data_IF_974133978171
#
_entry.id   IF_974133978171
#
_cell.length_a   1.000
_cell.length_b   1.000
_cell.length_c   1.000
_cell.angle_alpha   90.00
_cell.angle_beta   90.00
_cell.angle_gamma   90.00
#
_symmetry.space_group_name_H-M   'P 1'
#
loop_
_entity.id
_entity.type
_entity.pdbx_description
1 polymer ?
#
# COMPACT_ATOMS: atom_id res chain seq x y z
N UNK A 1 2.25 -25.56 8.19
CA UNK A 1 2.16 -24.32 7.32
C UNK A 1 2.64 -23.14 7.82
N UNK A 2 3.35 -22.32 8.19
CA UNK A 2 3.83 -20.67 8.55
C UNK A 2 2.83 -20.01 8.11
N UNK A 3 2.02 -19.35 9.01
CA UNK A 3 1.30 -18.21 8.72
C UNK A 3 2.07 -16.96 8.46
N UNK A 4 2.09 -16.16 7.29
CA UNK A 4 2.67 -15.16 7.26
C UNK A 4 2.30 -14.19 7.72
N UNK A 5 2.59 -12.96 8.12
CA UNK A 5 1.77 -11.68 8.50
C UNK A 5 1.73 -10.80 7.42
N UNK A 6 0.61 -9.68 7.56
CA UNK A 6 0.03 -9.04 6.31
C UNK A 6 1.37 -8.47 5.75
N UNK A 7 2.53 -7.91 6.50
CA UNK A 7 3.64 -7.72 5.88
C UNK A 7 4.31 -8.81 4.97
N UNK A 8 4.19 -9.93 6.10
CA UNK A 8 4.96 -10.58 5.04
C UNK A 8 4.32 -11.60 4.23
N UNK A 9 3.16 -11.62 3.74
CA UNK A 9 2.44 -11.58 2.30
C UNK A 9 2.67 -10.61 1.82
N UNK A 10 2.60 -9.25 1.43
CA UNK A 10 2.71 -8.57 0.54
C UNK A 10 4.85 -8.76 0.77
N UNK A 11 5.30 -8.90 1.00
CA UNK A 11 6.57 -8.94 0.95
C UNK A 11 6.63 -9.99 -0.01
N UNK A 12 6.42 -11.33 0.26
CA UNK A 12 6.29 -12.30 -0.83
C UNK A 12 5.71 -12.30 -2.31
N UNK A 13 4.18 -11.94 -1.99
CA UNK A 13 3.55 -11.62 -3.29
C UNK A 13 4.41 -10.53 -4.53
N UNK A 14 5.04 -9.41 -3.97
CA UNK A 14 5.55 -8.46 -5.09
C UNK A 14 6.97 -8.96 -4.78
N UNK A 15 7.72 -9.78 -4.21
CA UNK A 15 8.93 -10.60 -4.87
C UNK A 15 8.58 -11.47 -5.84
N UNK A 16 7.53 -12.54 -5.53
CA UNK A 16 7.41 -13.67 -6.78
C UNK A 16 6.89 -12.71 -7.60
N UNK A 17 6.20 -12.30 -7.62
CA UNK A 17 5.71 -11.21 -9.17
C UNK A 17 6.62 -10.34 -9.47
N UNK A 18 7.71 -10.01 -9.15
CA UNK A 18 8.33 -8.95 -9.80
C UNK A 18 10.17 -9.32 -9.69
N UNK A 19 9.60 -11.27 -10.28
CA UNK A 19 11.04 -12.28 -9.94
C UNK A 19 12.06 -11.97 -9.32
N UNK A 20 11.80 -12.30 -7.96
CA UNK A 20 12.84 -12.43 -7.06
C UNK A 20 13.32 -11.12 -6.33
N UNK A 21 12.53 -9.81 -6.87
CA UNK A 21 13.77 -8.40 -6.36
C UNK A 21 13.78 -8.69 -4.64
N UNK A 22 14.45 -7.63 -4.30
CA UNK A 22 14.83 -7.55 -3.22
C UNK A 22 13.91 -6.11 -2.76
N UNK A 23 12.80 -6.62 -1.90
CA UNK A 23 11.89 -5.32 -1.34
C UNK A 23 13.14 -3.87 -0.40
N UNK A 24 13.47 -2.63 -0.99
CA UNK A 24 13.87 -1.82 -0.10
C UNK A 24 13.88 -1.01 0.80
N UNK A 25 12.59 -0.59 0.34
CA UNK A 25 11.10 -0.01 1.09
C UNK A 25 9.61 -0.01 1.07
N UNK A 26 9.41 -0.04 1.77
CA UNK A 26 7.03 0.41 1.50
C UNK A 26 6.99 1.40 2.58
N UNK A 27 5.89 2.05 1.57
CA UNK A 27 5.26 3.20 2.29
C UNK A 27 4.09 3.10 1.83
N UNK A 28 3.06 3.38 2.58
CA UNK A 28 1.32 3.31 2.82
C UNK A 28 1.23 5.13 2.78
N UNK A 29 0.30 4.51 1.89
CA UNK A 29 -0.25 6.03 1.07
C UNK A 29 -1.62 5.97 1.98
N UNK A 30 -2.95 4.81 2.00
CA UNK A 30 -3.96 4.97 2.54
C UNK A 30 -4.37 3.78 2.72
N UNK A 31 -5.25 3.73 4.05
CA UNK A 31 -6.19 2.54 4.59
C UNK A 31 -7.70 3.01 4.76
N UNK A 32 -8.44 1.86 4.27
CA UNK A 32 -9.95 2.02 4.40
C UNK A 32 -10.63 0.58 4.79
N UNK A 33 -11.24 0.78 5.82
CA UNK A 33 -12.44 -0.74 5.97
C UNK A 33 -13.11 -0.90 4.55
N UNK A 34 -12.79 -2.52 4.07
CA UNK A 34 -13.33 -3.17 3.30
C UNK A 34 -15.07 -2.87 2.90
N UNK A 35 -15.59 -2.55 4.13
CA UNK A 35 -17.34 -2.75 4.29
C UNK A 35 -17.50 -1.11 3.81
N UNK A 36 -16.54 -0.27 3.49
CA UNK A 36 -16.73 1.26 3.23
C UNK A 36 -16.55 1.04 1.96
N UNK A 37 -17.02 0.60 0.51
CA UNK A 37 -17.23 1.17 -0.61
C UNK A 37 -16.83 2.08 -1.49
N UNK A 38 -17.27 3.04 -0.91
CA UNK A 38 -17.62 4.76 -1.12
C UNK A 38 -16.57 5.10 -0.70
N UNK A 39 -15.99 5.21 0.03
CA UNK A 39 -14.13 5.41 0.69
C UNK A 39 -13.42 3.99 -0.36
N UNK A 40 -13.46 3.18 -0.68
CA UNK A 40 -12.19 2.52 -1.43
C UNK A 40 -12.25 2.82 -2.81
N UNK A 41 -13.25 3.35 -3.49
CA UNK A 41 -13.64 3.19 -4.81
C UNK A 41 -13.16 4.85 -4.95
N UNK A 42 -12.88 6.19 -3.49
CA UNK A 42 -12.95 7.03 -3.97
C UNK A 42 -11.04 7.17 -4.10
N UNK A 43 -10.76 6.77 -2.95
CA UNK A 43 -9.00 5.85 -3.13
C UNK A 43 -8.57 5.73 -4.13
N UNK A 44 -9.13 4.78 -5.00
CA UNK A 44 -9.11 3.90 -5.86
C UNK A 44 -8.98 5.19 -6.99
N UNK A 45 -9.77 6.05 -7.21
CA UNK A 45 -10.02 7.29 -8.32
C UNK A 45 -8.80 8.24 -7.97
N UNK A 46 -8.57 8.70 -6.78
CA UNK A 46 -7.85 9.53 -6.37
C UNK A 46 -6.22 9.07 -6.71
N UNK A 47 -5.73 7.71 -6.76
CA UNK A 47 -4.77 7.05 -6.66
C UNK A 47 -4.50 6.99 -8.72
N UNK A 48 -5.57 6.93 -9.09
CA UNK A 48 -5.12 7.12 -10.32
C UNK A 48 -5.11 8.45 -11.18
N UNK A 49 -5.52 9.52 -10.32
CA UNK A 49 -5.28 10.76 -10.67
C UNK A 49 -3.97 11.23 -9.66
N UNK A 50 -3.46 10.23 -9.35
CA UNK A 50 -1.94 11.38 -8.73
C UNK A 50 -1.65 11.94 -7.46
N UNK A 51 -3.40 11.90 -7.36
CA UNK A 51 -3.48 12.98 -6.11
C UNK A 51 -3.25 11.96 -4.75
N UNK A 52 -1.76 11.80 -4.60
CA UNK A 52 -1.37 11.60 -3.00
C UNK A 52 -1.78 11.57 -1.91
N UNK A 53 -1.64 13.01 -2.11
CA UNK A 53 -2.16 13.81 -0.56
C UNK A 53 -3.64 13.79 -0.35
N UNK A 54 -4.37 13.78 -1.25
CA UNK A 54 -5.60 13.42 -1.07
C UNK A 54 -5.84 12.05 -0.18
N UNK A 55 -5.35 10.89 -1.08
CA UNK A 55 -5.22 9.86 -0.61
C UNK A 55 -4.71 9.54 0.78
N UNK A 56 -3.43 10.28 1.18
CA UNK A 56 -3.33 10.04 2.61
C UNK A 56 -4.36 10.73 3.99
N UNK A 57 -5.33 11.26 2.87
CA UNK A 57 -6.31 11.99 4.31
C UNK A 57 -7.39 10.84 4.56
N UNK A 58 -7.04 9.26 4.13
CA UNK A 58 -7.76 8.31 4.24
C UNK A 58 -7.23 7.11 4.88
N UNK A 59 -6.60 7.05 6.02
CA UNK A 59 -5.97 6.65 6.93
C UNK A 59 -6.44 5.62 8.06
N UNK A 60 -7.85 4.82 7.86
CA UNK A 60 -8.96 4.03 9.02
C UNK A 60 -8.53 2.91 8.65
N UNK A 61 -8.13 2.45 9.97
CA UNK A 61 -7.76 1.12 10.09
C UNK A 61 -8.49 0.70 11.39
N UNK A 62 -9.81 0.49 11.45
CA UNK A 62 -9.96 0.07 13.30
C UNK A 62 -9.92 -1.10 13.46
N UNK A 63 -9.08 -1.41 14.75
CA UNK A 63 -8.87 -2.79 15.28
C UNK A 63 -10.05 -3.70 15.26
N UNK A 64 -9.58 -4.58 14.72
CA UNK A 64 -11.34 -5.40 14.34
C UNK A 64 -12.16 -5.05 13.31
N UNK A 65 -11.41 -4.34 12.60
CA UNK A 65 -12.18 -5.03 11.07
C UNK A 65 -11.29 -5.18 9.84
N UNK A 66 -11.93 -5.49 8.80
CA UNK A 66 -11.58 -6.37 7.64
C UNK A 66 -11.00 -4.33 7.03
N UNK A 67 -9.90 -4.90 6.03
CA UNK A 67 -9.78 -3.36 5.72
C UNK A 67 -8.58 -3.96 4.45
N UNK A 68 -8.53 -2.74 3.41
CA UNK A 68 -7.66 -2.27 2.68
C UNK A 68 -6.80 -1.56 2.69
N UNK A 69 -5.57 -1.69 2.19
CA UNK A 69 -4.16 -0.91 2.38
C UNK A 69 -3.54 -0.55 1.08
N UNK A 70 -3.21 0.42 0.69
CA UNK A 70 -2.69 0.97 -0.57
C UNK A 70 -0.76 1.25 -0.65
N UNK A 71 -0.37 0.61 -0.91
CA UNK A 71 1.17 0.92 -0.26
C UNK A 71 1.60 0.93 -1.81
N UNK A 72 2.81 1.77 -2.01
CA UNK A 72 4.22 1.49 -2.43
C UNK A 72 5.31 1.18 -2.26
N UNK A 73 5.51 -0.15 -3.23
CA UNK A 73 6.89 -0.86 -2.33
C UNK A 73 8.14 -0.43 -3.49
N UNK A 74 9.05 -0.21 -3.33
CA UNK A 74 10.38 -0.06 -3.33
C UNK A 74 11.43 -1.02 -3.54
N UNK A 75 11.51 -1.53 -4.71
CA UNK A 75 12.57 -2.59 -5.17
C UNK A 75 13.98 -2.10 -4.59
N UNK A 76 15.04 -2.95 -4.85
CA UNK A 76 16.40 -2.89 -4.90
C UNK A 76 16.83 -2.44 -6.02
N UNK A 77 16.42 -3.19 -7.57
CA UNK A 77 16.11 -2.67 -8.76
C UNK A 77 16.16 -0.99 -9.33
N UNK A 78 15.35 -0.62 -8.23
CA UNK A 78 14.98 0.84 -8.83
C UNK A 78 13.75 1.11 -9.15
N UNK A 79 12.63 -0.03 -9.81
CA UNK A 79 11.15 0.04 -9.92
C UNK A 79 10.78 0.05 -8.58
N UNK A 80 9.41 0.71 -8.56
CA UNK A 80 8.28 0.69 -7.76
C UNK A 80 6.92 0.26 -8.10
N UNK A 81 6.06 -0.42 -7.03
CA UNK A 81 4.59 -0.51 -7.46
C UNK A 81 3.70 -0.03 -6.40
N UNK A 82 2.71 -0.12 -7.41
CA UNK A 82 1.41 0.56 -6.49
C UNK A 82 0.67 -1.01 -6.60
N UNK A 83 0.73 -1.17 -4.85
CA UNK A 83 -0.18 -2.22 -4.46
C UNK A 83 -1.23 -2.52 -3.69
N UNK A 84 -2.23 -2.85 -4.00
CA UNK A 84 -2.99 -3.37 -2.88
C UNK A 84 -2.94 -4.72 -2.02
N UNK A 85 -3.66 -4.19 -0.95
CA UNK A 85 -2.75 -5.17 0.22
C UNK A 85 -4.30 -5.32 0.89
N UNK A 86 -4.94 -6.87 0.76
CA UNK A 86 -6.76 -6.50 1.55
C UNK A 86 -6.11 -7.79 2.81
N UNK A 87 -6.60 -7.21 4.02
CA UNK A 87 -6.38 -8.34 5.44
C UNK A 87 -7.88 -8.68 5.87
N UNK A 88 -8.18 -9.80 5.73
CA UNK A 88 -9.90 -10.16 6.27
C UNK A 88 -9.07 -10.34 7.94
N UNK A 89 -10.08 -10.46 8.95
CA UNK A 89 -10.31 -10.43 9.90
C UNK A 89 -9.97 -11.91 10.74
N UNK A 90 -11.52 -12.18 10.56
CA UNK A 90 -11.90 -13.26 10.62
C UNK A 90 -11.69 -14.58 9.57
N UNK A 91 -11.20 -14.81 8.71
CA UNK A 91 -10.47 -15.33 7.91
C UNK A 91 -8.94 -14.75 6.99
N UNK A 92 -7.70 -15.33 7.97
CA UNK A 92 -6.72 -15.13 7.83
C UNK A 92 -5.74 -16.04 6.35
N UNK A 93 -6.58 -16.80 5.55
CA UNK A 93 -6.52 -17.58 4.54
C UNK A 93 -7.09 -16.42 3.26
N UNK A 94 -8.01 -15.59 3.12
CA UNK A 94 -8.37 -14.87 2.31
C UNK A 94 -7.44 -13.53 1.96
N UNK A 95 -6.78 -13.14 2.82
CA UNK A 95 -5.68 -12.39 2.40
C UNK A 95 -4.99 -12.34 1.21
N UNK A 96 -5.01 -11.02 0.51
CA UNK A 96 -4.70 -11.15 -0.83
C UNK A 96 -3.86 -9.85 -1.05
N UNK A 97 -2.88 -9.76 -2.09
CA UNK A 97 -1.91 -9.01 -2.38
C UNK A 97 -2.01 -8.51 -3.97
N UNK A 98 -2.39 -7.32 -4.41
CA UNK A 98 -2.35 -7.29 -5.86
C UNK A 98 -1.49 -6.17 -6.63
N UNK A 99 -0.98 -6.39 -7.35
CA UNK A 99 0.17 -5.64 -7.70
C UNK A 99 -0.97 -4.29 -8.75
N UNK A 100 -1.33 -3.44 -8.58
CA UNK A 100 -2.34 -2.55 -9.33
C UNK A 100 -1.55 -2.01 -10.35
N UNK A 101 -0.40 -1.09 -10.37
CA UNK A 101 0.59 -1.07 -11.58
C UNK A 101 2.25 -0.90 -11.02
N UNK A 102 3.10 -1.12 -12.28
CA UNK A 102 4.41 0.45 -11.89
C UNK A 102 4.18 0.83 -12.19
N UNK A 103 4.81 1.80 -10.97
CA UNK A 103 5.17 3.17 -11.17
C UNK A 103 6.18 3.83 -12.59
N UNK A 104 5.76 4.79 -12.96
CA UNK A 104 6.75 5.37 -13.85
C UNK A 104 7.60 6.53 -12.68
N UNK A 105 8.76 6.85 -13.53
CA UNK A 105 9.92 7.83 -13.07
C UNK A 105 9.37 9.11 -12.15
N UNK A 106 7.99 9.71 -12.91
CA UNK A 106 7.65 10.62 -12.45
C UNK A 106 6.69 10.48 -11.02
N UNK A 107 5.82 9.42 -11.40
CA UNK A 107 4.82 9.08 -10.26
C UNK A 107 5.65 8.64 -8.63
N UNK A 108 7.16 7.50 -9.16
CA UNK A 108 8.15 7.88 -8.51
C UNK A 108 8.32 8.71 -7.10
N UNK A 109 8.68 9.86 -8.43
CA UNK A 109 9.34 10.88 -7.38
C UNK A 109 8.46 11.74 -6.89
N UNK A 110 7.28 11.78 -7.33
CA UNK A 110 6.21 12.16 -6.68
C UNK A 110 6.14 11.76 -5.00
N UNK A 111 6.05 10.59 -5.53
CA UNK A 111 5.43 9.75 -4.25
C UNK A 111 6.38 9.66 -3.02
N UNK A 112 8.10 9.79 -3.46
CA UNK A 112 8.90 10.00 -2.35
C UNK A 112 8.89 10.68 -2.17
N UNK A 113 8.30 12.34 -2.33
CA UNK A 113 8.29 13.44 -2.20
C UNK A 113 7.32 13.66 -0.89
N UNK A 114 6.08 12.97 -1.08
CA UNK A 114 5.08 12.92 -0.46
C UNK A 114 5.34 12.12 0.76
N UNK A 115 6.05 11.02 0.39
CA UNK A 115 6.06 10.39 2.17
C UNK A 115 7.03 10.77 2.61
N UNK A 116 8.01 11.76 2.18
CA UNK A 116 8.70 11.89 2.77
C UNK A 116 8.54 13.02 3.94
N UNK A 117 7.47 14.09 3.39
CA UNK A 117 6.91 15.12 4.11
C UNK A 117 5.96 14.47 5.40
N UNK A 118 5.60 13.31 4.54
CA UNK A 118 4.30 12.30 6.10
C UNK A 118 5.29 12.52 6.99
N UNK A 119 6.74 11.61 6.64
CA UNK A 119 7.51 11.06 7.94
C UNK A 119 8.20 12.15 8.53
N UNK A 120 8.55 13.37 8.14
CA UNK A 120 8.98 14.69 8.77
C UNK A 120 7.32 15.05 9.97
N UNK A 121 6.23 15.58 9.08
CA UNK A 121 5.00 15.66 10.29
C UNK A 121 5.21 15.07 11.58
N UNK A 122 5.15 13.74 11.39
CA UNK A 122 5.61 12.34 12.85
C UNK A 122 6.67 12.96 13.83
N UNK A 123 7.64 13.35 12.91
CA UNK A 123 8.70 13.60 14.07
C UNK A 123 8.87 15.09 14.68
N UNK A 124 8.08 15.87 14.52
CA UNK A 124 7.52 16.75 14.94
C UNK A 124 6.32 17.09 16.21
N UNK A 125 5.64 15.69 15.69
CA UNK A 125 4.45 16.23 16.89
C UNK A 125 5.09 14.92 18.17
#
# INVERSE_FOLDING_TARGET
MTKLTPMGLLFRTVCEETGGQGISRVGVISSANLCDKAVCTRIEALLADHEWQKCSSYLHGDPGEDWAQWCVVFCECGRAYLVEAVFYIELYVNDFVRIIRQLSEFERVEVTQHLRKWHQIRETC
#
